data_IF_600563144652
#
_entry.id   IF_600563144652
#
_cell.length_a   1.000
_cell.length_b   1.000
_cell.length_c   1.000
_cell.angle_alpha   90.00
_cell.angle_beta   90.00
_cell.angle_gamma   90.00
#
_symmetry.space_group_name_H-M   'P 1'
#
loop_
_entity.id
_entity.type
_entity.pdbx_description
1 polymer ?
#
# COMPACT_ATOMS: atom_id res chain seq x y z
N UNK A 1 -0.11 -25.76 -2.54
CA UNK A 1 0.61 -24.98 -3.39
C UNK A 1 -0.02 -23.57 -3.00
N UNK A 2 -1.26 -23.17 -2.67
CA UNK A 2 -2.16 -22.01 -2.55
C UNK A 2 -1.91 -21.08 -1.43
N UNK A 3 -0.93 -21.54 -0.43
CA UNK A 3 -1.10 -20.33 0.69
C UNK A 3 0.00 -19.70 0.12
N UNK A 4 0.83 -20.14 -1.16
CA UNK A 4 2.07 -19.45 -1.37
C UNK A 4 1.67 -17.75 -2.03
N UNK A 5 0.81 -17.53 -2.27
CA UNK A 5 0.10 -16.49 -2.90
C UNK A 5 -0.35 -15.21 -1.84
N UNK A 6 -1.00 -15.62 -1.00
CA UNK A 6 -1.94 -15.01 0.19
C UNK A 6 -1.59 -14.53 1.11
N UNK A 7 0.30 -15.23 1.83
CA UNK A 7 0.77 -14.35 2.51
C UNK A 7 1.42 -13.26 1.92
N UNK A 8 2.17 -13.42 0.87
CA UNK A 8 2.91 -12.63 0.41
C UNK A 8 2.20 -11.57 0.27
N UNK A 9 0.87 -11.00 -0.49
CA UNK A 9 0.37 -10.15 -0.71
C UNK A 9 -0.52 -10.05 0.72
N UNK A 10 -1.11 -10.29 1.85
CA UNK A 10 -0.88 -9.99 3.00
C UNK A 10 0.60 -8.79 3.32
N UNK A 11 1.66 -9.45 3.56
CA UNK A 11 3.32 -9.03 3.73
C UNK A 11 2.99 -7.47 3.40
N UNK A 12 2.82 -7.87 1.78
CA UNK A 12 2.98 -6.87 1.08
C UNK A 12 1.90 -5.52 1.16
N UNK A 13 0.38 -6.00 1.36
CA UNK A 13 -0.55 -5.04 2.42
C UNK A 13 -0.04 -4.38 3.23
N UNK A 14 0.66 -5.26 4.59
CA UNK A 14 0.86 -5.07 5.89
C UNK A 14 2.19 -3.44 5.40
N UNK A 15 3.22 -3.81 4.58
CA UNK A 15 4.52 -3.27 4.50
C UNK A 15 3.66 -2.19 3.85
N UNK A 16 2.40 -1.74 2.79
CA UNK A 16 2.03 -0.78 2.33
C UNK A 16 1.60 0.24 3.15
N UNK A 17 1.23 -0.42 3.85
CA UNK A 17 0.06 0.44 5.38
C UNK A 17 1.09 1.17 6.16
N UNK A 18 2.30 0.07 6.20
CA UNK A 18 3.61 1.03 7.31
C UNK A 18 4.02 1.74 6.43
N UNK A 19 4.20 1.84 5.52
CA UNK A 19 5.06 2.76 4.37
C UNK A 19 4.27 4.16 4.82
N UNK A 20 2.67 4.23 4.47
CA UNK A 20 1.91 5.47 4.94
C UNK A 20 1.68 5.98 5.29
N UNK A 21 1.59 5.17 6.84
CA UNK A 21 1.89 5.54 8.20
C UNK A 21 3.37 6.43 8.21
N UNK A 22 4.59 5.24 7.42
CA UNK A 22 5.88 6.41 7.84
C UNK A 22 5.74 7.54 7.00
N UNK A 23 5.32 7.78 5.84
CA UNK A 23 4.76 8.93 4.86
C UNK A 23 4.58 10.04 5.69
N UNK A 24 2.97 9.46 6.32
CA UNK A 24 2.46 10.70 6.97
C UNK A 24 2.75 11.45 8.39
N UNK A 25 3.48 10.36 9.02
CA UNK A 25 4.81 10.93 10.28
C UNK A 25 5.10 11.80 9.29
N UNK A 26 6.25 11.91 8.48
CA UNK A 26 7.38 12.57 8.43
C UNK A 26 6.75 13.75 7.50
N UNK A 27 5.29 14.05 7.13
CA UNK A 27 4.41 14.96 6.65
C UNK A 27 3.88 15.93 7.51
N UNK A 28 3.77 15.10 8.79
CA UNK A 28 3.19 15.92 9.90
C UNK A 28 4.12 16.50 11.21
N UNK A 29 5.45 16.24 11.00
CA UNK A 29 6.27 16.54 11.45
C UNK A 29 7.16 17.50 11.17
N UNK A 30 6.24 19.02 11.82
CA UNK A 30 6.97 20.20 11.87
C UNK A 30 7.47 21.04 10.68
N UNK A 31 8.07 22.30 10.41
CA UNK A 31 8.78 23.04 9.35
C UNK A 31 9.93 22.37 9.09
N UNK A 32 10.29 22.32 7.29
CA UNK A 32 11.41 21.55 6.61
C UNK A 32 12.61 21.56 7.45
N UNK A 33 13.01 22.43 8.25
CA UNK A 33 14.25 22.66 8.77
C UNK A 33 14.56 21.99 9.85
N UNK A 34 13.33 21.16 10.24
CA UNK A 34 13.78 20.10 11.72
C UNK A 34 13.03 18.67 11.31
N UNK A 35 13.00 18.30 9.79
CA UNK A 35 12.64 17.17 9.51
C UNK A 35 13.74 15.96 9.52
N UNK A 36 13.48 15.24 9.63
CA UNK A 36 14.59 14.00 9.39
C UNK A 36 14.40 13.33 8.17
N UNK A 37 13.62 13.88 7.32
CA UNK A 37 13.42 13.80 6.26
C UNK A 37 12.83 14.98 5.13
N UNK A 38 14.08 15.26 3.82
CA UNK A 38 13.67 16.36 2.90
C UNK A 38 12.51 15.50 1.70
N UNK A 39 11.83 16.10 1.21
CA UNK A 39 11.56 15.82 -0.20
C UNK A 39 11.76 14.95 -0.74
N UNK A 40 12.84 14.15 -1.21
CA UNK A 40 13.25 13.30 -1.91
C UNK A 40 13.18 12.20 -1.40
N UNK A 41 13.26 11.94 0.33
CA UNK A 41 12.74 11.23 1.22
C UNK A 41 11.38 10.71 1.09
N UNK A 42 10.71 11.56 1.35
CA UNK A 42 9.08 11.35 1.26
C UNK A 42 8.93 10.98 0.17
N UNK A 43 9.15 11.65 -0.84
CA UNK A 43 8.92 10.46 -2.76
C UNK A 43 8.92 9.35 -2.57
N UNK A 44 10.29 9.02 -2.28
CA UNK A 44 10.55 7.26 -2.18
C UNK A 44 9.60 6.58 -1.32
N UNK A 45 9.35 7.05 -0.14
CA UNK A 45 8.47 6.21 0.86
C UNK A 45 7.04 6.38 0.10
N UNK A 46 6.36 7.67 -0.44
CA UNK A 46 5.33 7.31 -0.94
C UNK A 46 5.16 6.33 -2.33
N UNK A 47 5.82 6.56 -3.22
CA UNK A 47 6.32 5.29 -4.49
C UNK A 47 6.27 3.96 -3.93
N UNK A 48 7.04 3.83 -3.28
CA UNK A 48 7.49 2.40 -2.44
C UNK A 48 6.06 2.02 -1.64
N UNK A 49 5.38 2.88 -0.95
CA UNK A 49 3.94 2.48 -0.41
C UNK A 49 2.85 1.98 -2.01
N UNK A 50 2.59 2.86 -2.85
CA UNK A 50 2.09 2.39 -3.79
C UNK A 50 2.27 1.42 -4.51
N UNK A 51 3.82 1.14 -5.02
CA UNK A 51 4.16 -0.40 -5.29
C UNK A 51 3.78 -1.51 -4.50
N UNK A 52 4.10 -1.35 -2.99
CA UNK A 52 3.40 -2.27 -2.65
C UNK A 52 2.38 -2.51 -1.94
N UNK A 53 1.07 -1.61 -2.21
CA UNK A 53 -0.32 -1.68 -2.63
C UNK A 53 -0.52 -2.61 -3.61
N UNK A 54 -0.39 -1.64 -5.41
CA UNK A 54 -0.49 -2.73 -6.25
C UNK A 54 0.12 -3.77 -6.41
N UNK A 55 1.34 -4.06 -5.96
CA UNK A 55 1.78 -5.52 -6.15
C UNK A 55 0.39 -6.75 -5.15
N UNK A 56 0.61 -5.93 -4.25
CA UNK A 56 0.08 -7.16 -3.07
C UNK A 56 -1.64 -6.83 -3.63
N UNK A 57 -2.55 -6.13 -4.35
CA UNK A 57 -3.54 -5.96 -4.43
C UNK A 57 -3.43 -7.00 -6.18
N UNK A 58 -2.89 -7.26 -6.76
CA UNK A 58 -2.51 -7.56 -8.22
C UNK A 58 -2.73 -9.48 -7.48
N UNK A 59 -1.94 -9.78 -6.48
CA UNK A 59 -1.79 -11.08 -5.95
C UNK A 59 -2.73 -11.38 -4.82
N UNK A 60 -3.53 -10.13 -4.08
CA UNK A 60 -4.80 -10.75 -3.39
C UNK A 60 -5.81 -10.87 -4.65
N UNK A 61 -5.93 -10.34 -5.68
CA UNK A 61 -6.90 -10.53 -6.16
C UNK A 61 -7.01 -11.79 -7.39
N UNK A 62 -5.77 -12.33 -8.00
CA UNK A 62 -5.33 -13.07 -8.40
C UNK A 62 -5.67 -14.66 -7.92
N UNK A 63 -5.26 -14.43 -6.31
CA UNK A 63 -5.10 -15.66 -5.35
C UNK A 63 -6.88 -15.54 -5.00
N UNK A 64 -7.84 -15.09 -5.00
CA UNK A 64 -9.05 -14.63 -4.57
C UNK A 64 -9.28 -15.30 -6.21
N UNK A 65 -9.36 -14.74 -6.90
CA UNK A 65 -10.51 -15.73 -8.30
C UNK A 65 -9.63 -16.91 -8.80
N UNK A 66 -8.56 -17.64 -8.16
CA UNK A 66 -8.44 -18.94 -8.39
C UNK A 66 -8.76 -19.88 -7.38
N UNK A 67 -8.88 -19.18 -6.08
CA UNK A 67 -8.97 -20.52 -5.06
C UNK A 67 -10.66 -20.44 -4.39
N UNK A 68 -10.92 -21.09 -3.94
CA UNK A 68 -12.54 -21.08 -3.14
C UNK A 68 -12.30 -19.91 -2.22
N UNK A 69 -12.75 -19.06 -1.85
CA UNK A 69 -13.45 -18.08 -0.96
C UNK A 69 -12.82 -18.47 0.02
N UNK A 70 -12.04 -18.39 0.55
CA UNK A 70 -11.29 -18.55 1.81
C UNK A 70 -11.34 -17.34 2.43
N UNK A 71 -10.94 -17.47 3.95
CA UNK A 71 -11.16 -16.12 5.19
C UNK A 71 -9.22 -15.48 5.08
N UNK A 72 -8.86 -15.91 4.31
CA UNK A 72 -7.53 -15.38 4.17
C UNK A 72 -7.69 -14.54 2.70
N UNK A 73 -7.72 -14.74 1.56
CA UNK A 73 -7.78 -14.21 0.49
C UNK A 73 -8.39 -13.18 0.21
N UNK A 74 -9.92 -13.33 1.76
CA UNK A 74 -10.79 -12.32 2.09
C UNK A 74 -9.97 -11.04 2.34
N UNK A 75 -9.52 -11.84 3.41
CA UNK A 75 -8.70 -10.50 4.36
C UNK A 75 -7.54 -9.99 3.71
N UNK A 76 -6.48 -10.90 2.46
CA UNK A 76 -5.40 -10.04 1.96
C UNK A 76 -6.22 -8.92 0.59
N UNK A 77 -7.52 -9.60 0.26
CA UNK A 77 -8.75 -8.13 -0.42
C UNK A 77 -8.66 -6.94 0.37
N UNK A 78 -8.92 -7.19 1.67
CA UNK A 78 -9.52 -6.05 2.72
C UNK A 78 -8.61 -5.18 2.59
N UNK A 79 -7.04 -5.32 3.05
CA UNK A 79 -6.20 -5.00 3.24
C UNK A 79 -5.58 -3.96 2.39
N UNK A 80 -5.37 -5.01 1.20
CA UNK A 80 -4.50 -4.67 -0.17
C UNK A 80 -5.37 -3.29 -0.97
N UNK A 81 -7.10 -3.48 -1.00
CA UNK A 81 -7.97 -3.02 -1.87
C UNK A 81 -8.18 -1.44 -1.59
N UNK A 82 -8.23 -0.83 -0.05
CA UNK A 82 -8.59 0.07 0.66
C UNK A 82 -7.28 1.19 0.29
N UNK A 83 -6.01 0.43 0.86
CA UNK A 83 -4.70 0.87 0.11
C UNK A 83 -4.15 1.18 -0.60
N UNK A 84 -4.75 0.48 -2.35
CA UNK A 84 -4.58 1.04 -3.70
C UNK A 84 -5.94 2.08 -3.96
N UNK A 85 -7.22 1.76 -3.36
CA UNK A 85 -8.06 2.85 -3.77
C UNK A 85 -7.10 4.31 -2.98
N UNK A 86 -7.08 4.46 -1.84
CA UNK A 86 -6.36 5.68 -1.38
C UNK A 86 -5.47 6.14 -1.87
N UNK A 87 -3.93 5.41 -2.79
CA UNK A 87 -3.23 5.78 -3.53
C UNK A 87 -4.15 6.53 -5.03
N UNK A 88 -4.94 5.51 -5.65
CA UNK A 88 -5.43 5.82 -7.17
C UNK A 88 -6.73 7.09 -6.98
N UNK A 89 -7.16 7.22 -5.79
CA UNK A 89 -7.47 8.58 -5.37
C UNK A 89 -6.87 10.28 -5.47
N UNK A 90 -5.40 9.48 -4.35
CA UNK A 90 -4.38 10.98 -4.21
C UNK A 90 -4.13 11.26 -5.35
N UNK A 91 -3.86 10.10 -6.37
CA UNK A 91 -2.69 10.52 -8.12
C UNK A 91 -4.28 11.26 -8.28
N UNK A 92 -5.64 10.77 -8.49
CA UNK A 92 -6.80 11.22 -9.46
C UNK A 92 -6.85 12.66 -9.33
N UNK A 93 -6.82 13.01 -7.49
CA UNK A 93 -7.36 14.76 -6.97
C UNK A 93 -5.62 15.35 -7.66
N UNK A 94 -4.21 14.91 -7.75
CA UNK A 94 -3.37 15.19 -7.85
C UNK A 94 -3.09 15.79 -9.37
N UNK A 95 -4.26 14.72 -10.35
CA UNK A 95 -3.71 15.18 -11.91
C UNK A 95 -5.22 16.07 -12.13
N UNK A 96 -5.76 16.77 -11.21
CA UNK A 96 -7.35 17.47 -11.45
C UNK A 96 -6.79 18.55 -10.93
N UNK A 97 -5.37 18.85 -10.23
CA UNK A 97 -5.11 20.57 -9.44
C UNK A 97 -4.12 21.12 -10.18
#
# INVERSE_FOLDING_TARGET
MMKALSLPSLTLGVTGWGLTVAVTMVMLSGPFETRTCHTSCVQTLFFSAVAAGVVGLILAVVAFGRADRGRLEALALLVSGPLCAVFAALIFIGMLA
#
